data_IF_896219124821
#
_entry.id   IF_896219124821
#
_cell.length_a   1.000
_cell.length_b   1.000
_cell.length_c   1.000
_cell.angle_alpha   90.00
_cell.angle_beta   90.00
_cell.angle_gamma   90.00
#
_symmetry.space_group_name_H-M   'P 1'
#
loop_
_entity.id
_entity.type
_entity.pdbx_description
1 polymer ?
#
# COMPACT_ATOMS: atom_id res chain seq x y z
N UNK A 1 9.82 4.00 -30.88
CA UNK A 1 8.80 3.55 -31.71
C UNK A 1 7.58 4.53 -31.69
N UNK A 2 7.75 4.74 -30.44
CA UNK A 2 6.14 5.45 -29.98
C UNK A 2 6.22 6.76 -30.16
N UNK A 3 6.86 7.62 -30.82
CA UNK A 3 7.07 9.44 -30.57
C UNK A 3 6.73 9.64 -32.36
N UNK A 4 6.73 8.69 -32.96
CA UNK A 4 6.49 9.30 -34.75
C UNK A 4 5.04 8.92 -35.24
N UNK A 5 4.20 8.29 -34.54
CA UNK A 5 2.90 8.10 -34.68
C UNK A 5 1.95 8.88 -33.88
N UNK A 6 2.47 10.12 -32.98
CA UNK A 6 1.95 10.94 -32.06
C UNK A 6 1.60 12.45 -32.88
N UNK A 7 2.24 12.93 -33.98
CA UNK A 7 2.38 14.35 -34.32
C UNK A 7 1.05 14.74 -35.23
N UNK A 8 0.58 15.10 -34.44
CA UNK A 8 -0.94 16.20 -34.39
C UNK A 8 -2.20 15.46 -33.57
N UNK A 9 -1.65 14.73 -32.57
CA UNK A 9 -3.06 14.45 -31.71
C UNK A 9 -3.40 15.19 -31.01
N UNK A 10 -4.67 15.64 -30.64
CA UNK A 10 -4.75 16.59 -29.41
C UNK A 10 -4.04 15.82 -27.64
N UNK A 11 -3.70 16.81 -27.01
CA UNK A 11 -3.08 16.02 -25.54
C UNK A 11 -4.14 14.67 -25.09
N UNK A 12 -5.37 14.67 -25.20
CA UNK A 12 -6.41 13.39 -24.84
C UNK A 12 -6.57 12.57 -25.49
N UNK A 13 -6.20 12.77 -26.61
CA UNK A 13 -6.30 11.29 -28.01
C UNK A 13 -5.12 10.95 -27.89
N UNK A 14 -3.98 11.23 -27.55
CA UNK A 14 -2.37 11.13 -27.19
C UNK A 14 -2.72 9.91 -26.08
N UNK A 15 -3.28 10.68 -24.41
CA UNK A 15 -3.44 9.75 -23.57
C UNK A 15 -4.61 8.34 -23.67
N UNK A 16 -5.12 8.65 -24.53
CA UNK A 16 -6.42 7.85 -25.03
C UNK A 16 -5.51 6.46 -26.24
N UNK A 17 -4.52 7.01 -26.37
CA UNK A 17 -3.76 6.19 -27.62
C UNK A 17 -2.93 5.29 -26.99
N UNK A 18 -2.32 5.76 -25.64
CA UNK A 18 -1.16 5.37 -24.65
C UNK A 18 -2.04 4.44 -23.87
N UNK A 19 -2.63 4.46 -23.41
CA UNK A 19 -3.84 3.74 -22.56
C UNK A 19 -4.42 2.30 -23.81
N UNK A 20 -4.44 2.31 -24.70
CA UNK A 20 -4.89 1.36 -25.93
C UNK A 20 -3.63 0.77 -25.91
N UNK A 21 -2.04 1.23 -26.06
CA UNK A 21 -0.83 0.62 -26.44
C UNK A 21 -0.71 -0.62 -24.98
N UNK A 22 -0.97 0.07 -23.88
CA UNK A 22 -0.49 -0.33 -22.63
C UNK A 22 -1.39 -1.46 -22.37
N UNK A 23 -2.73 -1.18 -23.05
CA UNK A 23 -3.79 -2.85 -22.87
C UNK A 23 -3.45 -3.55 -24.02
N UNK A 24 -2.69 -3.64 -25.24
CA UNK A 24 -2.38 -4.18 -26.11
C UNK A 24 -0.89 -5.27 -25.29
N UNK A 25 -0.52 -4.51 -24.96
CA UNK A 25 1.03 -4.71 -24.26
C UNK A 25 0.67 -5.59 -23.26
N UNK A 26 -0.14 -5.44 -22.74
CA UNK A 26 -0.48 -5.89 -21.02
C UNK A 26 -1.11 -7.28 -21.54
N UNK A 27 -1.89 -7.41 -22.49
CA UNK A 27 -2.56 -9.03 -23.14
C UNK A 27 -1.67 -9.24 -24.14
N UNK A 28 -0.56 -9.46 -24.63
CA UNK A 28 0.45 -9.89 -25.37
C UNK A 28 1.51 -10.55 -24.12
N UNK A 29 1.91 -10.07 -22.45
CA UNK A 29 1.98 -10.67 -21.87
C UNK A 29 0.95 -11.22 -20.64
N UNK A 30 0.16 -11.41 -21.03
CA UNK A 30 -1.15 -12.03 -20.52
C UNK A 30 -0.63 -13.64 -20.27
N UNK A 31 -0.81 -13.92 -18.61
CA UNK A 31 -0.87 -15.15 -18.70
C UNK A 31 -2.04 -15.85 -17.39
N UNK A 32 -2.84 -16.13 -17.95
CA UNK A 32 -4.06 -16.85 -17.74
C UNK A 32 -4.43 -17.77 -16.34
N UNK A 33 -3.12 -18.41 -16.24
CA UNK A 33 -2.67 -19.21 -14.85
C UNK A 33 -2.75 -18.13 -13.76
N UNK A 34 -1.81 -17.27 -13.64
CA UNK A 34 -1.08 -16.17 -12.35
C UNK A 34 -2.80 -15.45 -12.38
N UNK A 35 -4.01 -14.99 -13.31
CA UNK A 35 -4.67 -14.43 -13.29
C UNK A 35 -6.10 -15.35 -12.65
N UNK A 36 -6.05 -16.48 -13.06
CA UNK A 36 -6.98 -17.22 -12.31
C UNK A 36 -6.77 -17.93 -10.92
N UNK A 37 -5.54 -17.87 -10.80
CA UNK A 37 -4.79 -18.18 -8.92
C UNK A 37 -5.35 -16.70 -8.75
N UNK A 38 -4.79 -15.58 -9.20
CA UNK A 38 -5.35 -13.94 -8.73
C UNK A 38 -6.26 -14.12 -7.90
N UNK A 39 -7.35 -14.56 -9.21
CA UNK A 39 -8.86 -14.40 -8.53
C UNK A 39 -9.46 -15.22 -7.52
N UNK A 40 -8.53 -16.65 -7.34
CA UNK A 40 -8.92 -17.46 -6.45
C UNK A 40 -8.37 -16.79 -5.16
N UNK A 41 -7.24 -16.36 -5.00
CA UNK A 41 -7.36 -15.70 -4.04
C UNK A 41 -7.75 -13.98 -3.53
N UNK A 42 -9.05 -13.92 -3.76
CA UNK A 42 -9.72 -13.06 -3.33
C UNK A 42 -9.23 -11.89 -4.10
N UNK A 43 -8.19 -11.92 -5.21
CA UNK A 43 -8.41 -10.52 -6.00
C UNK A 43 -9.06 -10.45 -7.40
N UNK A 44 -10.63 -9.75 -6.62
CA UNK A 44 -11.94 -10.12 -7.56
C UNK A 44 -12.07 -8.16 -7.57
N UNK A 45 -11.42 -7.43 -7.54
CA UNK A 45 -12.36 -6.25 -7.21
C UNK A 45 -11.92 -5.39 -9.42
N UNK A 46 -11.52 -6.43 -9.93
CA UNK A 46 -11.12 -5.49 -11.20
C UNK A 46 -12.27 -6.36 -12.29
N UNK A 47 -12.35 -6.18 -13.40
CA UNK A 47 -13.15 -6.15 -14.41
C UNK A 47 -12.46 -7.39 -15.05
N UNK A 48 -10.30 -7.01 -15.38
CA UNK A 48 -9.70 -7.68 -16.20
C UNK A 48 -8.83 -7.62 -14.98
N UNK A 49 -8.42 -9.27 -15.21
CA UNK A 49 -6.97 -9.16 -14.97
C UNK A 49 -5.98 -9.73 -15.85
N UNK A 50 -4.78 -9.71 -16.09
CA UNK A 50 -3.89 -9.70 -17.32
C UNK A 50 -3.06 -10.85 -16.56
N UNK A 51 -2.42 -10.98 -15.68
CA UNK A 51 -1.79 -11.78 -14.55
C UNK A 51 -0.37 -11.67 -14.99
N UNK A 52 0.19 -10.10 -15.44
CA UNK A 52 1.39 -9.87 -15.60
C UNK A 52 1.84 -9.10 -14.42
N UNK A 53 3.30 -9.93 -14.41
CA UNK A 53 4.24 -9.73 -12.93
C UNK A 53 4.43 -8.11 -12.65
N UNK A 54 5.09 -8.39 -11.56
CA UNK A 54 5.35 -6.67 -11.44
C UNK A 54 6.33 -5.79 -12.10
N UNK A 55 7.51 -7.31 -12.25
CA UNK A 55 8.65 -6.94 -13.00
C UNK A 55 8.21 -6.30 -14.26
N UNK A 56 7.46 -6.47 -14.94
CA UNK A 56 7.03 -6.56 -16.73
C UNK A 56 6.62 -4.90 -16.47
N UNK A 57 5.95 -4.89 -15.62
CA UNK A 57 4.92 -3.65 -15.22
C UNK A 57 5.75 -2.22 -14.81
N UNK A 58 7.05 -2.96 -14.00
CA UNK A 58 7.92 -1.51 -13.70
C UNK A 58 9.09 -1.54 -15.19
N UNK A 59 9.16 -2.01 -15.81
CA UNK A 59 9.69 -2.08 -16.94
C UNK A 59 9.03 -1.25 -18.20
N UNK A 60 7.53 -1.37 -18.26
CA UNK A 60 6.54 -1.03 -19.23
C UNK A 60 6.31 0.90 -18.20
N UNK A 61 6.34 0.87 -17.10
CA UNK A 61 6.32 1.99 -16.18
C UNK A 61 7.19 3.07 -16.24
N UNK A 62 8.58 2.02 -16.97
CA UNK A 62 9.84 2.95 -16.95
C UNK A 62 9.92 3.46 -18.36
N UNK A 63 9.29 2.98 -19.61
CA UNK A 63 9.18 3.27 -21.10
C UNK A 63 8.19 4.89 -21.00
N UNK A 64 7.43 4.56 -19.92
CA UNK A 64 6.09 5.86 -19.95
C UNK A 64 6.73 6.96 -19.36
N UNK A 65 7.38 6.73 -18.31
CA UNK A 65 7.81 8.34 -17.48
C UNK A 65 6.83 7.84 -16.20
N UNK A 66 7.35 9.10 -15.89
CA UNK A 66 6.74 9.87 -14.98
C UNK A 66 5.32 11.00 -15.97
N UNK A 67 4.31 10.89 -15.68
CA UNK A 67 3.03 11.63 -16.18
C UNK A 67 1.79 11.45 -15.39
N UNK A 68 1.32 12.11 -14.81
CA UNK A 68 0.27 13.10 -13.90
C UNK A 68 -0.84 12.37 -15.11
N UNK A 69 -1.26 12.68 -16.13
CA UNK A 69 -2.66 12.86 -17.06
C UNK A 69 -2.62 11.39 -17.48
N UNK A 70 -1.77 10.85 -17.62
CA UNK A 70 -1.70 9.36 -17.81
C UNK A 70 -2.22 8.46 -17.13
N UNK A 71 -1.46 8.86 -15.78
CA UNK A 71 -1.63 7.95 -14.37
C UNK A 71 -3.04 8.23 -14.14
N UNK A 72 -3.10 9.56 -14.01
CA UNK A 72 -4.60 9.54 -13.47
C UNK A 72 -6.13 8.97 -14.41
N UNK A 73 -5.76 8.85 -15.76
CA UNK A 73 -6.60 8.25 -16.38
C UNK A 73 -6.60 6.54 -16.80
N UNK A 74 -5.35 6.10 -16.04
CA UNK A 74 -5.14 4.69 -16.09
C UNK A 74 -5.70 4.05 -14.52
N UNK A 75 -5.98 4.79 -13.72
CA UNK A 75 -6.59 4.80 -12.50
C UNK A 75 -7.59 4.47 -12.65
N UNK A 76 -8.61 5.09 -13.15
CA UNK A 76 -9.93 4.61 -13.85
C UNK A 76 -10.32 4.00 -14.47
N UNK A 77 -9.50 2.79 -14.81
CA UNK A 77 -9.67 1.71 -15.50
C UNK A 77 -9.77 0.29 -14.42
N UNK A 78 -10.76 -0.39 -14.93
CA UNK A 78 -11.13 -1.30 -13.78
C UNK A 78 -10.27 -2.94 -14.40
N UNK A 79 -9.02 -2.46 -14.20
CA UNK A 79 -7.96 -3.55 -15.21
C UNK A 79 -6.62 -2.95 -13.63
N UNK A 80 -6.69 -4.98 -13.35
CA UNK A 80 -5.51 -4.69 -12.32
C UNK A 80 -4.32 -3.61 -12.40
N UNK A 81 -3.43 -4.19 -13.68
CA UNK A 81 -2.36 -3.82 -14.22
C UNK A 81 -2.92 -2.09 -14.39
N UNK A 82 -3.52 -1.67 -14.82
CA UNK A 82 -3.33 -0.21 -15.58
C UNK A 82 -3.41 0.89 -14.10
N UNK A 83 -4.16 -0.05 -12.84
CA UNK A 83 -4.29 0.74 -11.61
C UNK A 83 -2.44 0.56 -10.78
N UNK A 84 -2.09 -0.56 -10.90
CA UNK A 84 -0.69 -0.98 -10.83
C UNK A 84 0.31 0.02 -11.21
N UNK A 85 0.11 0.51 -13.06
CA UNK A 85 0.85 1.07 -13.49
C UNK A 85 0.56 2.82 -12.77
N UNK A 86 -0.54 3.20 -12.95
CA UNK A 86 -0.71 4.17 -12.40
C UNK A 86 -0.32 4.74 -11.21
N UNK A 87 -0.36 4.24 -10.23
CA UNK A 87 0.99 4.29 -8.88
C UNK A 87 2.03 4.36 -9.17
N UNK A 88 2.82 3.67 -10.43
CA UNK A 88 4.27 3.67 -10.96
C UNK A 88 4.66 5.01 -11.60
N UNK A 89 4.04 5.26 -12.43
CA UNK A 89 3.76 6.26 -13.63
C UNK A 89 3.76 7.97 -12.55
N UNK A 90 2.51 7.92 -11.49
CA UNK A 90 2.22 9.15 -11.48
C UNK A 90 3.24 9.95 -10.56
N UNK A 91 3.58 10.92 -11.15
CA UNK A 91 4.66 12.20 -10.10
C UNK A 91 4.21 12.76 -9.01
N UNK A 92 5.00 12.49 -7.88
CA UNK A 92 4.78 12.76 -6.23
C UNK A 92 3.67 14.07 -6.33
N UNK A 93 4.84 14.96 -7.40
CA UNK A 93 5.08 16.51 -7.12
C UNK A 93 3.41 17.17 -7.23
N UNK A 94 2.74 16.50 -8.24
CA UNK A 94 1.35 16.24 -8.46
C UNK A 94 0.35 15.61 -7.82
N UNK A 95 0.64 15.23 -7.34
CA UNK A 95 -0.24 14.26 -6.30
C UNK A 95 -0.54 15.15 -5.22
N UNK A 96 -1.37 15.55 -5.40
CA UNK A 96 -1.99 16.73 -3.87
C UNK A 96 -3.02 15.61 -3.00
N UNK A 97 -3.13 16.08 -1.41
CA UNK A 97 -3.65 15.43 -0.67
C UNK A 97 -5.52 14.58 -1.09
N UNK A 98 -5.81 15.73 -1.68
CA UNK A 98 -7.31 15.37 -2.05
C UNK A 98 -7.54 14.40 -3.20
N UNK A 99 -6.59 14.10 -3.78
CA UNK A 99 -6.12 13.25 -5.15
C UNK A 99 -5.82 11.63 -4.32
N UNK A 100 -4.71 12.06 -3.01
CA UNK A 100 -4.50 10.37 -2.40
C UNK A 100 -6.03 9.91 -1.72
N UNK A 101 -6.38 10.69 -1.30
CA UNK A 101 -7.90 10.33 -0.55
C UNK A 101 -8.75 10.04 -1.57
N UNK A 102 -8.79 10.62 -2.73
CA UNK A 102 -9.86 9.61 -3.39
C UNK A 102 -9.40 8.33 -4.36
N UNK A 103 -7.55 8.24 -4.20
CA UNK A 103 -7.30 6.75 -4.25
C UNK A 103 -7.20 5.89 -3.46
N UNK A 104 -6.93 5.92 -2.32
CA UNK A 104 -6.75 5.53 -1.37
C UNK A 104 -8.60 4.81 -1.12
N UNK A 105 -9.36 5.66 -1.46
CA UNK A 105 -11.31 5.15 -0.71
C UNK A 105 -11.56 4.14 -2.28
N UNK A 106 -10.66 3.84 -3.44
CA UNK A 106 -10.86 3.42 -4.23
C UNK A 106 -9.92 1.90 -4.08
N UNK A 107 -9.09 1.44 -3.24
CA UNK A 107 -8.67 0.71 -3.35
C UNK A 107 -9.73 -0.44 -2.91
N UNK A 108 -9.59 -1.17 -2.96
CA UNK A 108 -10.47 -2.76 -2.88
C UNK A 108 -9.91 -4.08 -2.60
N UNK A 109 -8.29 -4.27 -2.84
CA UNK A 109 -7.72 -4.93 -2.55
C UNK A 109 -6.19 -5.09 -1.69
N UNK A 110 -6.15 -6.16 -0.86
CA UNK A 110 -5.01 -5.80 -0.22
C UNK A 110 -3.74 -5.78 -1.10
N UNK A 111 -3.44 -6.03 -2.26
CA UNK A 111 -2.52 -6.24 -3.35
C UNK A 111 -2.47 -4.74 -3.38
N UNK A 112 -3.46 -4.07 -3.87
CA UNK A 112 -3.53 -3.11 -4.07
C UNK A 112 -3.55 -1.86 -3.43
N UNK A 113 -3.84 -2.07 -1.91
CA UNK A 113 -2.99 -1.52 -1.14
C UNK A 113 -1.48 -1.24 -0.80
N UNK A 114 -0.94 -2.40 -0.74
CA UNK A 114 0.28 -2.86 -1.19
C UNK A 114 1.17 -1.70 -2.22
N UNK A 115 0.81 -2.45 -2.96
CA UNK A 115 1.30 -1.78 -4.27
C UNK A 115 1.38 -0.28 -4.34
N UNK A 116 -0.05 0.47 -3.50
CA UNK A 116 0.01 2.42 -3.95
C UNK A 116 0.79 2.51 -3.02
N UNK A 117 1.08 1.60 -1.37
CA UNK A 117 1.59 2.56 -0.63
C UNK A 117 3.27 2.53 -0.70
N UNK A 118 3.61 1.49 -1.64
CA UNK A 118 5.34 1.11 -1.83
C UNK A 118 5.62 2.13 -3.00
N UNK A 119 4.11 2.09 -4.36
CA UNK A 119 5.01 2.63 -5.33
C UNK A 119 4.68 4.51 -5.39
N UNK A 120 4.12 4.66 -4.64
CA UNK A 120 3.21 5.96 -4.82
C UNK A 120 3.20 6.82 -3.10
N UNK A 121 2.39 6.50 -2.21
CA UNK A 121 2.19 6.72 -0.92
C UNK A 121 2.87 7.35 0.02
N UNK A 122 4.36 6.41 0.33
CA UNK A 122 5.85 6.57 1.32
C UNK A 122 6.25 7.78 0.59
N UNK A 123 6.25 8.40 -0.86
CA UNK A 123 6.89 9.21 -0.54
C UNK A 123 6.50 10.53 -1.36
N UNK A 124 5.31 11.11 -0.41
CA UNK A 124 4.10 11.59 -0.81
C UNK A 124 4.81 12.95 0.78
N UNK A 125 5.05 13.88 0.17
CA UNK A 125 5.50 14.55 1.48
C UNK A 125 4.48 14.91 2.83
N UNK A 126 3.29 14.49 2.66
CA UNK A 126 1.99 14.58 3.90
C UNK A 126 2.08 13.02 3.84
N UNK A 127 2.56 12.20 3.64
CA UNK A 127 2.59 10.42 3.94
C UNK A 127 2.48 10.19 5.47
N UNK A 128 3.12 10.89 6.35
CA UNK A 128 2.74 10.91 7.57
C UNK A 128 1.42 11.25 8.64
N UNK A 129 1.23 12.28 7.76
CA UNK A 129 -0.13 13.04 8.12
C UNK A 129 -1.67 12.10 7.45
N UNK A 130 -1.44 11.47 6.46
CA UNK A 130 -2.29 10.38 5.52
C UNK A 130 -1.73 9.44 6.37
N UNK A 131 -0.97 8.67 6.82
CA UNK A 131 -0.89 7.39 7.52
C UNK A 131 -1.71 7.47 8.73
N UNK A 132 -1.66 8.50 9.70
CA UNK A 132 -2.63 8.77 10.75
C UNK A 132 -4.36 8.53 10.55
N UNK A 133 -4.45 9.71 9.33
CA UNK A 133 -5.60 9.75 8.77
C UNK A 133 -6.26 8.52 8.58
N UNK A 134 -5.73 7.77 7.67
CA UNK A 134 -5.87 6.75 7.28
C UNK A 134 -6.28 5.21 8.22
N UNK A 135 -5.30 5.75 9.40
CA UNK A 135 -5.15 4.51 10.18
C UNK A 135 -6.59 4.59 11.03
N UNK A 136 -6.88 5.69 11.24
CA UNK A 136 -8.27 5.77 11.94
C UNK A 136 -9.47 5.62 11.29
N UNK A 137 -9.74 5.52 9.82
CA UNK A 137 -10.96 5.15 9.05
C UNK A 137 -11.30 3.92 9.30
N UNK A 138 -13.02 3.99 9.37
CA UNK A 138 -13.50 2.94 9.74
C UNK A 138 -13.61 1.56 8.09
N UNK A 139 -13.18 2.26 6.94
CA UNK A 139 -12.97 1.53 5.81
C UNK A 139 -11.74 0.41 5.54
N UNK A 140 -11.49 -0.57 5.71
CA UNK A 140 -10.68 -1.88 5.93
C UNK A 140 -9.16 -1.46 4.83
N UNK A 141 -9.73 -0.89 3.81
CA UNK A 141 -8.40 -1.00 2.56
C UNK A 141 -7.77 0.08 2.80
N UNK A 142 -8.68 1.30 3.19
CA UNK A 142 -8.45 2.59 3.79
C UNK A 142 -7.34 2.57 5.10
N UNK A 143 -7.68 2.02 6.02
CA UNK A 143 -7.14 1.63 7.28
C UNK A 143 -5.47 0.94 7.00
N UNK A 144 -5.92 0.03 6.10
CA UNK A 144 -5.07 -1.08 5.78
C UNK A 144 -4.02 -0.47 5.23
N UNK A 145 -4.44 1.34 4.44
CA UNK A 145 -2.92 1.78 3.87
C UNK A 145 -2.40 2.36 4.50
N UNK A 146 -2.95 2.92 5.48
CA UNK A 146 -2.33 3.67 6.61
C UNK A 146 -1.22 2.70 7.69
N UNK A 147 -1.84 1.94 7.93
CA UNK A 147 -0.98 0.46 8.50
C UNK A 147 0.31 0.26 7.87
N UNK A 148 0.03 0.09 6.20
CA UNK A 148 1.00 -0.10 5.16
C UNK A 148 2.63 1.22 5.49
N UNK A 149 1.83 2.35 5.16
CA UNK A 149 2.33 3.65 5.39
C UNK A 149 3.47 4.02 6.76
N UNK A 150 2.73 3.47 7.90
CA UNK A 150 3.80 2.98 8.55
C UNK A 150 4.95 2.36 8.63
N UNK A 151 4.53 1.38 8.15
CA UNK A 151 5.86 0.24 7.86
C UNK A 151 6.91 0.61 7.26
N UNK A 152 6.62 1.66 5.39
CA UNK A 152 7.45 2.12 5.18
C UNK A 152 8.03 3.54 5.53
N UNK A 153 7.49 3.76 6.03
CA UNK A 153 7.63 5.29 7.34
C UNK A 153 8.74 4.92 8.10
N UNK A 154 8.28 4.09 9.02
CA UNK A 154 9.45 3.31 10.17
C UNK A 154 10.66 2.89 9.47
N UNK A 155 10.71 2.27 8.07
CA UNK A 155 12.00 2.07 7.44
C UNK A 155 12.69 2.75 6.79
N UNK A 156 12.51 3.82 7.08
CA UNK A 156 12.80 5.26 6.26
C UNK A 156 13.51 6.56 7.43
N UNK A 157 12.93 5.98 8.64
CA UNK A 157 13.49 7.03 9.91
C UNK A 157 12.91 8.16 9.83
N UNK A 158 11.52 7.87 9.03
CA UNK A 158 10.73 9.46 8.92
C UNK A 158 9.79 10.04 10.09
N UNK A 159 9.83 9.24 11.14
CA UNK A 159 9.27 9.80 12.38
C UNK A 159 9.71 10.36 13.34
N UNK A 160 8.82 11.18 14.28
CA UNK A 160 8.94 11.60 15.78
C UNK A 160 8.40 11.06 16.56
N UNK A 161 8.82 11.26 18.07
CA UNK A 161 8.62 9.94 19.30
C UNK A 161 7.08 10.46 19.29
N UNK A 162 6.41 11.36 19.16
CA UNK A 162 5.06 11.88 19.54
C UNK A 162 3.65 10.95 18.11
N UNK A 163 4.49 10.45 17.18
CA UNK A 163 4.01 9.75 16.14
C UNK A 163 4.00 8.05 16.30
N UNK A 164 5.09 7.83 16.95
CA UNK A 164 5.23 6.33 17.74
C UNK A 164 4.50 6.58 18.94
N UNK A 165 4.00 7.59 19.71
CA UNK A 165 2.91 7.07 20.72
C UNK A 165 1.47 6.88 19.93
N UNK A 166 1.19 7.90 19.07
CA UNK A 166 -0.14 7.78 18.60
C UNK A 166 -0.73 6.11 18.07
N UNK A 167 0.66 5.91 16.96
CA UNK A 167 0.57 4.51 16.51
C UNK A 167 0.41 3.43 17.05
N UNK A 168 1.14 3.55 18.72
CA UNK A 168 0.66 1.95 19.32
C UNK A 168 -0.82 2.09 19.64
N UNK A 169 -0.93 3.12 20.20
CA UNK A 169 -2.76 3.08 21.03
C UNK A 169 -3.52 2.78 19.83
N UNK A 170 -3.36 3.66 18.42
CA UNK A 170 -3.97 3.39 17.42
C UNK A 170 -3.85 1.52 16.62
N UNK A 171 -2.27 1.23 16.41
CA UNK A 171 -2.39 -0.23 16.59
C UNK A 171 -3.37 -1.51 17.23
N UNK A 172 -3.12 -0.83 18.55
CA UNK A 172 -3.62 -1.93 19.75
C UNK A 172 -5.49 -2.06 19.73
N UNK A 173 -5.73 -0.87 19.44
CA UNK A 173 -7.16 -0.48 18.81
C UNK A 173 -7.69 -1.44 17.87
N UNK A 174 -6.90 -1.18 16.56
CA UNK A 174 -7.60 -1.93 15.53
C UNK A 174 -7.07 -3.45 15.47
N UNK A 175 -6.18 -3.86 16.41
CA UNK A 175 -6.18 -5.55 16.03
C UNK A 175 -7.40 -6.21 16.61
N UNK A 176 -8.27 -5.88 16.88
CA UNK A 176 -9.52 -6.40 17.51
C UNK A 176 -10.46 -6.51 15.74
N UNK A 177 -9.81 -5.96 15.00
CA UNK A 177 -10.72 -6.12 13.78
C UNK A 177 -11.43 -7.46 13.45
N UNK A 178 -12.34 -7.70 12.78
CA UNK A 178 -13.40 -9.08 12.05
C UNK A 178 -12.13 -9.08 11.06
N UNK A 179 -11.11 -8.38 9.99
CA UNK A 179 -10.95 -8.91 8.82
C UNK A 179 -9.77 -9.26 9.35
N UNK A 180 -9.89 -10.62 9.00
CA UNK A 180 -8.06 -11.57 9.50
C UNK A 180 -6.83 -10.78 8.18
N UNK A 181 -7.26 -10.07 7.07
CA UNK A 181 -6.48 -9.45 6.32
C UNK A 181 -5.97 -8.03 7.07
N UNK A 182 -6.69 -7.15 7.43
CA UNK A 182 -6.37 -6.17 8.42
C UNK A 182 -5.16 -6.56 9.60
N UNK A 183 -6.13 -7.50 10.32
CA UNK A 183 -5.35 -8.06 11.60
C UNK A 183 -3.77 -8.27 11.26
N UNK A 184 -3.56 -8.62 10.07
CA UNK A 184 -2.14 -9.52 9.58
C UNK A 184 -0.79 -8.14 9.74
N UNK A 185 -2.25 -7.17 9.33
CA UNK A 185 -1.29 -5.93 8.32
C UNK A 185 -0.63 -5.09 9.59
N UNK A 186 -1.59 -5.13 10.47
CA UNK A 186 -1.61 -4.14 12.23
C UNK A 186 -0.78 -4.89 12.55
N UNK A 187 -0.43 -6.25 12.79
CA UNK A 187 0.62 -7.30 13.18
C UNK A 187 1.75 -7.03 12.69
N UNK A 188 1.96 -7.13 11.32
CA UNK A 188 3.33 -6.95 10.80
C UNK A 188 3.40 -5.15 10.86
N UNK A 189 2.63 -4.00 11.02
CA UNK A 189 3.40 -2.59 11.82
C UNK A 189 3.88 -2.59 13.39
N UNK A 190 3.29 -3.14 14.03
CA UNK A 190 3.24 -3.74 15.22
C UNK A 190 4.80 -4.60 15.55
N UNK A 191 5.45 -5.45 14.55
CA UNK A 191 6.38 -6.48 14.73
C UNK A 191 7.25 -5.27 14.11
N UNK A 192 7.37 -4.88 12.79
CA UNK A 192 8.09 -3.81 11.84
C UNK A 192 8.49 -2.66 13.40
N UNK A 193 7.69 -2.05 14.45
CA UNK A 193 7.82 -1.06 15.28
C UNK A 193 8.45 -1.45 16.32
N UNK A 194 8.57 -2.96 17.12
CA UNK A 194 9.78 -3.71 17.83
C UNK A 194 10.50 -3.53 17.67
N UNK A 195 10.71 -4.45 16.28
CA UNK A 195 12.19 -4.30 15.12
C UNK A 195 13.01 -3.45 15.42
N UNK A 196 12.55 -2.21 15.94
CA UNK A 196 13.51 -1.08 15.53
C UNK A 196 14.25 -0.58 16.27
N UNK A 197 13.53 -0.84 17.46
CA UNK A 197 14.33 -0.61 18.94
C UNK A 197 14.16 -1.53 20.44
N UNK A 198 14.80 -1.98 21.00
CA UNK A 198 14.72 -2.80 22.04
C UNK A 198 13.92 -1.77 23.06
N UNK A 199 13.68 -0.27 23.14
CA UNK A 199 13.22 0.56 23.74
C UNK A 199 11.55 0.72 23.03
N UNK A 200 11.38 0.48 21.70
CA UNK A 200 10.08 0.22 21.24
C UNK A 200 9.58 -1.09 21.61
N UNK A 201 9.99 -2.25 21.36
CA UNK A 201 9.69 -3.32 21.79
C UNK A 201 9.21 -3.50 23.27
N UNK A 202 10.33 -2.69 24.29
CA UNK A 202 9.61 -2.55 25.99
C UNK A 202 8.49 -1.65 25.43
N UNK A 203 7.91 -0.58 25.26
CA UNK A 203 7.19 -0.08 25.19
C UNK A 203 5.60 -0.72 24.23
N UNK A 204 5.85 -0.99 23.23
CA UNK A 204 4.82 -1.63 23.04
C UNK A 204 4.31 -2.80 24.21
N UNK A 205 5.13 -3.81 24.45
CA UNK A 205 5.09 -4.81 25.02
C UNK A 205 4.33 -4.24 26.71
N UNK A 206 4.64 -3.25 27.06
CA UNK A 206 4.33 -2.49 28.74
C UNK A 206 2.63 -2.53 27.75
N UNK A 207 2.32 -1.75 26.88
CA UNK A 207 0.97 -1.20 26.66
C UNK A 207 0.04 -2.61 26.34
N UNK A 208 0.52 -2.90 25.82
CA UNK A 208 -0.33 -4.76 25.28
C UNK A 208 -0.38 -5.67 26.64
N UNK A 209 0.62 -5.25 27.92
CA UNK A 209 0.02 -6.09 29.11
C UNK A 209 -0.71 -4.61 29.56
N UNK A 210 -1.27 -3.51 29.62
CA UNK A 210 -1.88 -2.50 30.31
C UNK A 210 -3.42 -2.97 29.30
N UNK A 211 -3.24 -2.99 28.19
CA UNK A 211 -4.64 -3.52 27.47
C UNK A 211 -5.18 -5.29 28.05
N UNK A 212 -4.41 -6.15 29.05
CA UNK A 212 -4.59 -7.72 29.63
C UNK A 212 -4.16 -8.41 28.63
N UNK A 213 -3.29 -7.91 27.30
CA UNK A 213 -3.22 -9.45 26.70
C UNK A 213 -2.24 -10.52 27.00
N UNK A 214 -1.48 -10.14 28.32
CA UNK A 214 -0.67 -11.51 28.78
C UNK A 214 -1.70 -11.89 29.12
N UNK A 215 -3.13 -11.62 29.97
CA UNK A 215 -4.11 -12.64 30.48
C UNK A 215 -4.90 -13.29 29.62
N UNK A 216 -5.36 -13.24 28.17
CA UNK A 216 -5.54 -13.19 27.28
C UNK A 216 -5.18 -14.61 26.69
N UNK A 217 -5.46 -16.05 27.07
CA UNK A 217 -4.72 -17.09 25.92
C UNK A 217 -4.34 -17.03 24.42
N UNK A 218 -5.41 -16.00 23.38
CA UNK A 218 -5.46 -15.99 22.12
C UNK A 218 -4.12 -14.76 21.85
N UNK A 219 -4.28 -13.88 22.84
CA UNK A 219 -3.19 -12.63 22.69
C UNK A 219 -1.63 -12.78 23.28
N UNK A 220 -1.69 -13.54 24.35
CA UNK A 220 -0.72 -13.43 24.63
C UNK A 220 0.68 -14.11 24.01
N UNK A 221 0.54 -15.14 22.97
CA UNK A 221 1.69 -15.27 22.18
C UNK A 221 1.94 -14.17 21.16
N UNK A 222 1.30 -13.31 20.80
CA UNK A 222 1.53 -11.54 20.49
C UNK A 222 2.38 -10.69 21.47
N UNK A 223 2.62 -10.93 22.81
CA UNK A 223 3.27 -10.20 24.00
C UNK A 223 4.53 -11.09 24.05
N UNK A 224 4.21 -12.20 23.73
CA UNK A 224 5.64 -13.56 24.15
C UNK A 224 6.89 -12.96 22.66
N UNK A 225 6.25 -12.87 21.60
CA UNK A 225 6.80 -12.50 21.01
C UNK A 225 7.64 -11.29 20.47
N UNK A 226 6.68 -10.02 20.99
CA UNK A 226 7.78 -8.55 21.20
C UNK A 226 8.37 -8.82 22.58
N UNK A 227 8.35 -9.80 23.42
CA UNK A 227 9.43 -9.72 24.23
C UNK A 227 10.98 -10.00 23.98
N UNK A 228 10.86 -10.47 22.89
CA UNK A 228 12.22 -11.37 21.96
C UNK A 228 12.90 -10.08 21.92
N UNK A 229 12.22 -9.15 21.45
CA UNK A 229 12.76 -7.87 20.38
C UNK A 229 12.94 -6.81 21.84
N UNK A 230 12.37 -6.94 22.99
CA UNK A 230 12.95 -6.05 24.54
C UNK A 230 14.13 -6.17 25.33
N UNK A 231 14.79 -7.44 24.61
CA UNK A 231 16.07 -8.04 25.35
C UNK A 231 17.39 -7.20 24.66
N UNK A 232 17.90 -6.39 25.19
CA UNK A 232 19.18 -5.57 25.05
C UNK A 232 20.21 -6.96 24.06
N UNK A 233 20.70 -6.84 23.21
CA UNK A 233 22.11 -7.71 22.78
C UNK A 233 22.91 -7.35 23.52
N UNK A 234 23.03 -8.27 24.53
CA UNK A 234 24.58 -8.55 25.43
C UNK A 234 25.98 -8.42 25.08
#
# INVERSE_FOLDING_TARGET
MLESDMRGLSPDDAIRQHIKDIKKELHAFMNGVASSSMRNNGIDGYRVIFGVDVVRLKELASEYGKNHALAQELWKESVRECKILATMIQPVESFYPEIADIWVSDIKTQEMAEQACMNLFQFLPYASEKAFEWMADERVFVQMCGFLLCIHLMRRAEFNDSFLNEFVDQALASFHTDSTSLKKVVWRSMSNFAELSADNARKLRECMIGYGWDKDENLKPYVDYIADFAKEEV
#
